data_IF_255884974884
#
_entry.id   IF_255884974884
#
_cell.length_a   1.000
_cell.length_b   1.000
_cell.length_c   1.000
_cell.angle_alpha   90.00
_cell.angle_beta   90.00
_cell.angle_gamma   90.00
#
_symmetry.space_group_name_H-M   'P 1'
#
loop_
_entity.id
_entity.type
_entity.pdbx_description
1 polymer ?
#
# COMPACT_ATOMS: atom_id res chain seq x y z
N UNK A 1 -1.93 21.97 -4.57
CA UNK A 1 -2.76 21.28 -4.22
C UNK A 1 -2.04 19.79 -3.66
N UNK A 2 -3.01 18.88 -2.46
CA UNK A 2 -2.72 18.21 -2.17
C UNK A 2 -2.75 16.55 -2.61
N UNK A 3 -1.85 15.74 -2.28
CA UNK A 3 -1.77 14.02 -3.35
C UNK A 3 -2.44 13.56 -2.05
N UNK A 4 -3.21 12.34 -2.08
CA UNK A 4 -2.73 11.13 -1.85
C UNK A 4 -2.13 10.32 -2.76
N UNK A 5 -1.37 9.67 -2.03
CA UNK A 5 -0.65 8.51 -2.70
C UNK A 5 -1.01 7.27 -2.09
N UNK A 6 -1.73 6.04 -2.42
CA UNK A 6 -1.85 4.79 -2.28
C UNK A 6 -1.55 3.63 -2.58
N UNK A 7 -0.87 2.54 -1.93
CA UNK A 7 -0.83 1.30 -2.44
C UNK A 7 -1.62 0.04 -1.98
N UNK A 8 -2.39 -0.44 -2.38
CA UNK A 8 -3.65 -1.10 -2.49
C UNK A 8 -2.94 -2.65 -2.60
N UNK A 9 -2.29 -3.67 -1.23
CA UNK A 9 -1.83 -4.70 -1.16
C UNK A 9 -2.84 -5.90 -1.04
N UNK A 10 -3.10 -7.15 -1.82
CA UNK A 10 -3.97 -7.85 -1.42
C UNK A 10 -3.71 -8.74 -0.81
N UNK A 11 -4.17 -9.66 -0.10
CA UNK A 11 -3.81 -10.35 1.04
C UNK A 11 -3.44 -12.19 0.64
N UNK A 12 -4.30 -12.18 -0.97
CA UNK A 12 -4.23 -13.77 -0.82
C UNK A 12 -3.15 -13.92 -1.44
N UNK A 13 -2.70 -15.33 -1.01
CA UNK A 13 -0.71 -15.67 -1.29
C UNK A 13 -1.79 -16.80 -2.78
N UNK A 14 -0.78 -17.08 -3.71
CA UNK A 14 -1.30 -17.88 -4.70
C UNK A 14 -0.81 -18.93 -4.11
N UNK A 15 -2.30 -20.20 -3.98
CA UNK A 15 -1.90 -21.01 -3.49
C UNK A 15 -1.24 -21.37 -2.01
N UNK A 16 -1.03 -20.33 -1.36
CA UNK A 16 -0.57 -20.31 -0.17
C UNK A 16 -1.38 -19.68 1.57
N UNK A 17 -2.35 -20.11 1.17
CA UNK A 17 -3.40 -19.01 2.25
C UNK A 17 -3.49 -17.39 1.95
N UNK A 18 -2.98 -16.61 2.98
CA UNK A 18 -3.45 -15.59 2.98
C UNK A 18 -2.13 -14.43 3.70
N UNK A 19 -1.95 -13.60 3.62
CA UNK A 19 -1.08 -12.96 4.64
C UNK A 19 -1.40 -12.58 5.80
N UNK A 20 -1.11 -13.47 6.50
CA UNK A 20 -1.80 -12.79 8.14
C UNK A 20 -1.64 -11.48 8.76
N UNK A 21 -1.88 -11.36 9.94
CA UNK A 21 -0.96 -10.08 10.60
C UNK A 21 -0.08 -9.93 10.89
N UNK A 22 0.89 -10.80 11.42
CA UNK A 22 2.14 -11.38 11.62
C UNK A 22 2.64 -10.95 10.29
N UNK A 23 2.73 -11.78 10.02
CA UNK A 23 3.00 -11.53 8.02
C UNK A 23 3.18 -10.21 7.82
N UNK A 24 2.40 -9.92 7.69
CA UNK A 24 2.64 -7.82 6.95
C UNK A 24 2.62 -7.14 8.17
N UNK A 25 2.96 -7.61 9.81
CA UNK A 25 3.87 -6.64 10.61
C UNK A 25 5.22 -6.65 10.52
N UNK A 26 5.25 -7.95 9.93
CA UNK A 26 6.95 -7.81 9.86
C UNK A 26 7.54 -7.46 8.44
N UNK A 27 6.30 -7.15 7.32
CA UNK A 27 6.43 -6.44 5.79
C UNK A 27 6.78 -5.18 6.38
N UNK A 28 5.71 -4.44 7.14
CA UNK A 28 5.96 -3.51 7.58
C UNK A 28 7.08 -2.42 8.10
N UNK A 29 8.00 -3.57 9.10
CA UNK A 29 9.03 -3.28 9.55
C UNK A 29 10.19 -3.52 9.06
N UNK A 30 10.28 -3.88 7.95
CA UNK A 30 11.64 -4.00 6.67
C UNK A 30 11.57 -3.74 6.00
N UNK A 31 10.12 -3.47 5.09
CA UNK A 31 9.88 -2.88 4.18
C UNK A 31 9.12 -1.13 4.30
N UNK A 32 8.40 -0.80 4.35
CA UNK A 32 7.92 0.27 4.57
C UNK A 32 8.35 1.16 5.56
N UNK A 33 8.58 0.95 7.17
CA UNK A 33 9.01 1.99 8.08
C UNK A 33 10.51 2.52 7.94
N UNK A 34 10.95 1.26 7.25
CA UNK A 34 12.42 2.25 7.21
C UNK A 34 12.78 3.19 5.94
N UNK A 35 11.43 3.16 4.90
CA UNK A 35 11.50 4.21 3.50
C UNK A 35 10.53 5.66 4.29
N UNK A 36 10.21 4.95 4.82
CA UNK A 36 8.82 6.23 4.91
C UNK A 36 8.89 6.53 6.57
N UNK A 37 8.72 7.95 6.78
CA UNK A 37 9.20 8.49 7.87
C UNK A 37 7.48 8.02 8.60
N UNK A 38 6.83 8.47 8.14
CA UNK A 38 5.21 8.78 8.27
C UNK A 38 3.86 7.90 6.96
N UNK A 39 3.18 7.38 7.41
CA UNK A 39 1.82 6.87 6.67
C UNK A 39 0.86 6.17 7.35
N UNK A 40 -0.13 6.22 6.99
CA UNK A 40 -1.22 5.13 7.47
C UNK A 40 -1.73 3.93 6.77
N UNK A 41 -2.01 2.87 7.32
CA UNK A 41 -2.43 1.66 6.70
C UNK A 41 -3.97 1.49 7.23
N UNK A 42 -4.62 1.04 6.08
CA UNK A 42 -6.12 0.74 6.36
C UNK A 42 -6.44 -1.02 5.82
N UNK A 43 -7.18 -1.38 6.61
CA UNK A 43 -7.57 -2.35 6.37
C UNK A 43 -8.88 -2.31 4.81
N UNK A 44 -8.97 -2.94 4.14
CA UNK A 44 -10.20 -3.10 3.05
C UNK A 44 -10.62 -4.45 2.57
N UNK A 45 -11.78 -4.25 1.96
CA UNK A 45 -12.15 -5.92 1.67
C UNK A 45 -12.59 -5.34 0.14
N UNK A 46 -11.79 -5.78 -0.84
CA UNK A 46 -11.49 -5.43 -2.43
C UNK A 46 -13.29 -7.06 -2.72
N UNK A 47 -13.72 -6.91 -3.91
CA UNK A 47 -14.59 -8.13 -4.39
C UNK A 47 -14.33 -8.00 -5.71
N UNK A 48 -14.53 -8.93 -6.39
CA UNK A 48 -14.32 -9.04 -7.79
C UNK A 48 -15.14 -10.52 -8.60
N UNK A 49 -16.05 -10.03 -8.90
CA UNK A 49 -17.40 -11.41 -9.49
C UNK A 49 -17.14 -12.35 -8.49
N UNK A 50 -17.64 -11.78 -7.13
CA UNK A 50 -18.29 -12.62 -6.32
C UNK A 50 -17.47 -13.26 -5.57
N UNK A 51 -16.13 -13.10 -5.60
CA UNK A 51 -15.35 -13.35 -4.72
C UNK A 51 -14.48 -12.07 -4.14
N UNK A 52 -13.97 -12.45 -2.86
CA UNK A 52 -13.53 -11.23 -1.60
C UNK A 52 -11.74 -11.54 -1.51
N UNK A 53 -11.47 -10.40 -1.33
CA UNK A 53 -10.31 -10.71 -0.81
C UNK A 53 -10.10 -8.84 0.23
N UNK A 54 -9.22 -9.48 1.00
CA UNK A 54 -8.95 -8.85 2.21
C UNK A 54 -7.55 -7.93 1.41
N UNK A 55 -7.37 -6.80 1.80
CA UNK A 55 -6.16 -5.52 1.42
C UNK A 55 -5.78 -4.83 2.37
N UNK A 56 -4.49 -4.75 2.22
CA UNK A 56 -4.11 -3.32 2.79
C UNK A 56 -3.69 -2.35 1.88
N UNK A 57 -3.89 -1.30 2.74
CA UNK A 57 -3.72 0.07 1.76
C UNK A 57 -2.86 1.12 2.75
N UNK A 58 -1.67 1.34 2.36
CA UNK A 58 -0.71 2.07 2.53
C UNK A 58 -1.27 3.90 2.06
N UNK A 59 -1.16 4.78 2.59
CA UNK A 59 -1.35 6.04 1.99
C UNK A 59 -0.24 7.10 2.64
N UNK A 60 -0.31 8.04 2.09
CA UNK A 60 0.54 9.53 2.59
C UNK A 60 -0.31 10.42 1.95
N UNK A 61 -0.21 11.82 2.93
CA UNK A 61 -1.09 13.32 1.58
C UNK A 61 0.28 13.93 1.61
N UNK A 62 0.53 14.40 0.50
CA UNK A 62 1.73 15.13 0.23
C UNK A 62 0.91 16.28 -0.94
N UNK A 63 1.79 17.51 -0.17
CA UNK A 63 1.78 17.95 -1.64
C UNK A 63 2.28 17.87 -3.19
N UNK A 64 1.61 17.91 -4.18
CA UNK A 64 1.51 17.76 -5.16
C UNK A 64 3.22 17.74 -6.24
N UNK A 65 4.17 18.71 -5.26
CA UNK A 65 5.52 19.05 -5.80
C UNK A 65 6.31 17.57 -5.35
N UNK A 66 5.80 17.00 -4.65
CA UNK A 66 6.62 15.82 -3.67
C UNK A 66 6.40 14.16 -4.42
N UNK A 67 5.57 14.09 -5.18
CA UNK A 67 5.10 13.30 -6.25
C UNK A 67 6.62 12.96 -6.67
N UNK A 68 7.08 13.35 -7.31
CA UNK A 68 8.31 12.39 -7.35
C UNK A 68 8.95 12.25 -6.66
N UNK A 69 9.37 12.36 -5.44
CA UNK A 69 10.13 11.74 -4.57
C UNK A 69 9.18 10.50 -4.05
N UNK A 70 8.04 10.50 -3.41
CA UNK A 70 7.44 9.78 -3.29
C UNK A 70 6.78 8.57 -3.95
N UNK A 71 6.34 8.68 -5.09
CA UNK A 71 6.02 7.67 -6.49
C UNK A 71 7.15 6.38 -6.49
N UNK A 72 8.18 6.61 -6.71
CA UNK A 72 9.50 5.94 -6.74
C UNK A 72 9.61 4.60 -5.40
N UNK A 73 9.36 5.85 -4.13
CA UNK A 73 9.45 4.98 -2.95
C UNK A 73 8.15 3.86 -2.99
N UNK A 74 6.85 4.25 -3.32
CA UNK A 74 5.74 3.45 -3.46
C UNK A 74 6.15 2.64 -4.64
N UNK A 75 5.94 3.30 -5.41
CA UNK A 75 6.83 1.60 -6.62
C UNK A 75 7.67 0.32 -5.93
N UNK A 76 8.61 0.74 -5.32
CA UNK A 76 9.76 -0.22 -5.01
C UNK A 76 9.00 -0.88 -3.51
N UNK A 77 8.09 -0.39 -2.56
CA UNK A 77 7.64 -1.23 -1.23
C UNK A 77 6.64 -1.76 -2.49
N UNK A 78 6.14 -1.67 -3.29
CA UNK A 78 5.34 -2.38 -4.14
C UNK A 78 6.04 -3.59 -4.80
N UNK A 79 7.20 -3.39 -5.38
CA UNK A 79 7.85 -4.64 -5.79
C UNK A 79 8.35 -5.93 -4.82
N UNK A 80 8.73 -5.14 -3.08
CA UNK A 80 8.87 -5.92 -2.42
C UNK A 80 7.83 -7.04 -2.39
N UNK A 81 6.49 -6.40 -2.29
CA UNK A 81 5.64 -6.80 -1.58
C UNK A 81 4.90 -7.96 -2.44
N UNK A 82 5.30 -7.56 -3.74
CA UNK A 82 5.03 -8.50 -4.78
C UNK A 82 6.33 -9.96 -4.75
N UNK A 83 7.30 -9.75 -4.40
CA UNK A 83 7.91 -10.58 -4.19
C UNK A 83 8.33 -11.62 -3.15
N UNK A 84 7.56 -10.75 -2.31
CA UNK A 84 7.61 -11.40 -0.51
C UNK A 84 6.49 -12.28 -0.82
N UNK A 85 5.40 -12.21 -1.47
CA UNK A 85 4.04 -12.73 -1.53
C UNK A 85 3.37 -12.87 -2.14
N UNK A 86 4.43 -12.99 -3.08
CA UNK A 86 4.23 -13.68 -5.22
C UNK A 86 2.76 -13.16 -5.23
N UNK A 87 2.56 -12.04 -5.43
CA UNK A 87 1.33 -10.98 -6.40
C UNK A 87 1.88 -10.84 -7.71
N UNK A 88 0.40 -10.84 -8.48
CA UNK A 88 1.16 -10.87 -10.04
C UNK A 88 1.22 -8.90 -9.70
N UNK A 89 0.07 -8.31 -8.85
CA UNK A 89 0.20 -6.67 -9.08
C UNK A 89 -0.21 -6.80 -8.09
N UNK A 90 0.07 -5.44 -7.68
CA UNK A 90 -0.18 -4.48 -6.80
C UNK A 90 -0.49 -2.94 -7.08
N UNK A 91 -1.20 -2.26 -6.42
CA UNK A 91 -2.24 -1.03 -7.55
C UNK A 91 -1.66 0.91 -6.69
N UNK A 92 -1.26 1.53 -7.18
CA UNK A 92 -0.97 2.38 -6.87
C UNK A 92 -2.09 3.35 -7.61
N UNK A 93 -2.29 4.05 -6.40
CA UNK A 93 -3.32 5.47 -7.01
C UNK A 93 -2.68 6.33 -6.45
N UNK A 94 -3.55 8.08 -7.15
CA UNK A 94 -3.39 8.88 -6.94
C UNK A 94 -4.48 9.76 -6.77
N UNK A 95 -4.82 10.72 -5.69
CA UNK A 95 -6.16 11.20 -5.37
C UNK A 95 -6.19 12.82 -4.66
N UNK A 96 -6.09 13.81 -5.63
CA UNK A 96 -6.23 15.19 -5.37
C UNK A 96 -7.10 15.36 -4.50
N UNK A 97 -6.56 15.69 -3.22
CA UNK A 97 -7.01 15.73 -1.92
C UNK A 97 -7.21 17.63 -1.12
N UNK A 98 -8.39 17.59 -0.33
CA UNK A 98 -7.91 19.22 0.13
C UNK A 98 -8.20 18.55 1.65
N UNK A 99 -6.97 19.34 2.23
CA UNK A 99 -6.33 18.99 3.40
C UNK A 99 -5.94 20.23 4.43
N UNK A 100 -6.37 20.07 5.57
CA UNK A 100 -6.18 20.82 6.59
C UNK A 100 -5.61 20.35 8.05
N UNK A 101 -4.91 20.76 8.86
CA UNK A 101 -4.20 20.44 10.03
C UNK A 101 -5.05 21.60 10.98
N UNK A 102 -5.55 20.85 11.75
CA UNK A 102 -6.50 22.03 12.91
C UNK A 102 -6.14 21.38 14.60
#
# INVERSE_FOLDING_TARGET
HMIRLELTMGRNIPDAGTVDDEMFAEFVRTNIMPVLEYGTILDGIGFWKGQQEMAKILYIEIPDSEIETFHPLFVMIGAAYKKAFRQDAVMISQVVTQMAMV
#
